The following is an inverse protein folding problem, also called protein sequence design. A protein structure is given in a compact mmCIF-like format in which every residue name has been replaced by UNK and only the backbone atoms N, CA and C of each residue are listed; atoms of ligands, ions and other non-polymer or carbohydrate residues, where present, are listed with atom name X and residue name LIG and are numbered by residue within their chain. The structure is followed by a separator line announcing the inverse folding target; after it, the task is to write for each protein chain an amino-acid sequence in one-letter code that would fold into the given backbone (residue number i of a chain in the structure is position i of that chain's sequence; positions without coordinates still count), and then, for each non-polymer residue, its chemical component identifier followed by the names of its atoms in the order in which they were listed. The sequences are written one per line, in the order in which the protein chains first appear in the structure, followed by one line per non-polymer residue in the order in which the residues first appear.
data_IF_251364827064
#
_entry.id   IF_251364827064
#
_cell.length_a   1.000
_cell.length_b   1.000
_cell.length_c   1.000
_cell.angle_alpha   90.00
_cell.angle_beta   90.00
_cell.angle_gamma   90.00
#
_symmetry.space_group_name_H-M   'P 1'
#
loop_
_entity.id
_entity.type
_entity.pdbx_description
1 polymer ?
#
# COMPACT_ATOMS: atom_id res chain seq x y z
N UNK A 1 1.39 -4.70 8.36
CA UNK A 1 2.90 -5.29 9.00
C UNK A 1 2.92 -4.51 10.14
N UNK A 2 3.23 -4.89 10.92
CA UNK A 2 3.78 -4.14 12.36
C UNK A 2 5.07 -4.83 12.95
N UNK A 3 5.47 -3.80 13.27
CA UNK A 3 7.36 -3.76 13.88
C UNK A 3 7.55 -3.34 14.57
N UNK A 4 8.43 -4.18 15.99
CA UNK A 4 8.93 -2.67 17.22
C UNK A 4 10.37 -3.00 16.83
N UNK A 5 10.95 -1.72 16.93
CA UNK A 5 12.50 -1.66 17.23
C UNK A 5 13.03 -0.68 18.34
N UNK A 6 14.02 -1.69 18.93
CA UNK A 6 14.78 -0.49 20.05
C UNK A 6 15.20 0.75 19.17
N UNK A 7 15.14 1.89 19.54
CA UNK A 7 15.90 3.12 18.94
C UNK A 7 17.41 3.22 19.64
N UNK A 8 18.22 3.41 18.36
CA UNK A 8 19.73 3.00 18.75
C UNK A 8 19.94 4.34 19.92
N UNK A 9 19.40 5.59 20.24
CA UNK A 9 20.01 6.46 20.92
C UNK A 9 19.02 6.73 22.04
N UNK A 10 18.49 5.93 22.31
CA UNK A 10 17.45 6.27 23.84
C UNK A 10 16.58 4.88 24.29
N UNK A 11 16.46 4.70 25.52
CA UNK A 11 16.00 3.20 25.90
C UNK A 11 13.98 3.24 25.49
N UNK A 12 14.10 3.47 24.30
CA UNK A 12 12.60 3.54 23.80
C UNK A 12 12.92 2.70 22.68
N UNK A 13 11.47 2.18 22.29
CA UNK A 13 10.95 1.52 21.10
C UNK A 13 10.54 2.35 20.13
N UNK A 14 10.39 1.88 18.99
CA UNK A 14 9.95 2.75 17.36
C UNK A 14 9.06 1.93 17.32
N UNK A 15 7.64 2.17 16.91
CA UNK A 15 6.59 1.09 16.38
C UNK A 15 6.09 1.67 15.36
N UNK A 16 6.49 0.07 14.08
CA UNK A 16 5.80 1.12 13.01
C UNK A 16 5.16 -0.44 12.16
N UNK A 17 3.80 0.55 11.53
CA UNK A 17 3.07 -0.10 10.78
C UNK A 17 3.02 0.29 9.11
N UNK A 18 3.35 -0.70 8.39
CA UNK A 18 3.20 -0.53 6.78
C UNK A 18 2.31 -1.36 6.52
N UNK A 19 1.21 -0.93 5.36
CA UNK A 19 0.21 -1.30 4.87
C UNK A 19 0.86 -1.33 3.07
N UNK A 20 1.09 -2.19 2.70
CA UNK A 20 1.70 -2.66 1.58
C UNK A 20 0.54 -3.06 0.41
N UNK A 21 0.32 -2.11 -0.65
CA UNK A 21 -0.98 -3.10 -1.33
C UNK A 21 -0.21 -3.57 -2.92
N UNK A 22 -1.04 -4.43 -3.29
CA UNK A 22 -0.31 -5.40 -4.80
C UNK A 22 0.04 -4.40 -5.62
N UNK A 23 -0.76 -3.18 -5.44
CA UNK A 23 -0.54 -2.23 -6.83
C UNK A 23 -0.90 -0.26 -5.94
N UNK A 24 -0.22 0.40 -6.15
CA UNK A 24 -0.65 1.74 -5.43
C UNK A 24 0.80 2.02 -4.67
N UNK A 25 0.06 3.43 -4.00
CA UNK A 25 1.05 4.09 -3.33
C UNK A 25 1.10 3.20 -1.77
N UNK A 26 2.15 3.77 -0.99
CA UNK A 26 2.72 2.61 0.53
C UNK A 26 1.97 3.74 1.31
N UNK A 27 0.91 3.22 2.24
CA UNK A 27 0.69 3.98 3.29
C UNK A 27 1.91 3.13 4.54
N UNK A 28 2.61 4.44 5.53
CA UNK A 28 3.15 3.70 6.55
C UNK A 28 3.18 4.61 7.83
N UNK A 29 2.84 4.30 8.90
CA UNK A 29 2.48 4.98 10.81
C UNK A 29 3.87 4.49 11.11
N UNK A 30 4.07 5.39 12.26
CA UNK A 30 5.46 5.11 13.37
C UNK A 30 4.98 5.69 14.46
N UNK A 31 5.33 5.43 15.64
CA UNK A 31 5.06 6.38 16.62
C UNK A 31 6.56 6.15 17.18
N UNK A 32 6.81 7.17 17.46
CA UNK A 32 8.48 7.57 17.30
C UNK A 32 8.88 8.02 19.16
N UNK A 33 10.38 7.66 19.19
CA UNK A 33 10.70 7.86 20.92
C UNK A 33 10.23 9.08 21.37
N UNK A 34 9.53 9.80 20.46
CA UNK A 34 8.97 11.07 21.38
C UNK A 34 6.98 10.85 21.71
N UNK A 35 6.84 9.84 21.56
CA UNK A 35 5.40 9.11 21.17
C UNK A 35 4.51 10.08 20.58
N UNK A 36 5.11 10.59 19.44
CA UNK A 36 4.24 11.32 18.24
C UNK A 36 4.24 10.18 17.04
N UNK A 37 2.73 10.31 16.76
CA UNK A 37 1.86 9.12 15.75
C UNK A 37 2.00 10.56 14.30
N UNK A 38 3.27 9.81 13.87
CA UNK A 38 3.75 10.16 12.07
C UNK A 38 2.26 9.24 11.44
N UNK A 39 2.82 9.45 10.02
CA UNK A 39 2.43 8.96 9.13
C UNK A 39 3.35 9.09 7.97
N UNK A 40 3.67 8.76 6.93
CA UNK A 40 3.93 8.94 5.44
C UNK A 40 3.88 7.81 4.64
N UNK A 41 2.81 9.22 3.28
CA UNK A 41 2.10 8.75 2.17
C UNK A 41 3.17 8.59 1.07
N UNK A 42 2.83 7.29 0.37
CA UNK A 42 3.57 7.10 -0.63
C UNK A 42 5.44 7.45 -0.55
N UNK A 43 5.95 6.76 0.87
CA UNK A 43 7.38 7.43 1.36
C UNK A 43 7.57 8.56 1.16
N UNK A 44 6.66 9.45 0.98
CA UNK A 44 7.14 11.12 1.62
C UNK A 44 7.56 11.33 2.52
N UNK A 45 7.61 12.89 2.87
CA UNK A 45 8.14 13.16 4.24
C UNK A 45 7.19 12.69 5.07
N UNK A 46 7.43 12.89 6.47
CA UNK A 46 6.50 12.53 7.92
C UNK A 46 5.65 13.90 7.87
N UNK A 47 4.52 13.15 7.98
CA UNK A 47 3.66 14.03 8.82
C UNK A 47 3.02 13.52 10.08
N UNK A 48 1.92 14.27 11.06
CA UNK A 48 1.25 13.80 11.72
C UNK A 48 -0.30 13.07 11.27
N UNK A 49 -0.05 11.72 12.20
CA UNK A 49 -1.51 11.00 11.57
C UNK A 49 -2.56 11.67 11.55
N UNK A 50 -2.94 12.58 12.28
CA UNK A 50 -3.91 13.24 13.17
C UNK A 50 -4.04 14.58 11.74
N UNK A 51 -3.04 14.72 10.49
CA UNK A 51 -3.72 15.54 9.57
C UNK A 51 -4.20 14.43 8.41
N UNK A 52 -3.46 13.22 8.86
CA UNK A 52 -4.07 12.14 7.54
C UNK A 52 -5.81 12.19 7.65
N UNK A 53 -5.92 11.54 9.14
CA UNK A 53 -7.09 11.23 9.92
C UNK A 53 -8.50 12.43 9.38
N UNK A 54 -7.84 13.80 9.33
CA UNK A 54 -8.43 14.84 9.14
C UNK A 54 -9.10 15.42 7.74
N UNK A 55 -8.19 15.09 6.85
CA UNK A 55 -8.32 14.83 5.20
C UNK A 55 -8.93 14.06 4.96
N UNK A 56 -8.80 12.88 5.53
CA UNK A 56 -10.21 11.88 5.45
C UNK A 56 -11.69 12.18 5.50
N UNK A 57 -11.62 13.02 6.79
CA UNK A 57 -13.26 13.59 6.58
C UNK A 57 -13.24 13.46 8.67
N UNK A 58 -12.33 12.61 8.99
CA UNK A 58 -13.03 12.65 10.37
C UNK A 58 -12.86 14.22 11.32
N UNK A 59 -13.88 14.43 12.23
CA UNK A 59 -13.40 15.61 12.67
C UNK A 59 -12.24 15.47 13.95
N UNK A 60 -12.18 16.53 14.35
CA UNK A 60 -11.37 16.67 15.89
C UNK A 60 -11.86 15.91 16.97
N UNK A 61 -13.12 16.29 16.97
CA UNK A 61 -14.21 15.08 18.29
C UNK A 61 -14.46 13.52 18.06
N UNK A 62 -14.66 13.20 16.81
CA UNK A 62 -14.66 11.53 16.79
C UNK A 62 -13.24 11.37 16.64
N UNK A 63 -11.66 12.01 16.30
CA UNK A 63 -10.39 11.41 16.59
C UNK A 63 -10.40 11.21 17.82
N UNK A 64 -11.12 12.53 18.99
CA UNK A 64 -10.63 12.40 20.66
C UNK A 64 -11.52 11.20 20.63
N UNK A 65 -12.84 10.78 20.45
CA UNK A 65 -13.36 9.76 20.65
C UNK A 65 -13.19 8.58 20.12
N UNK A 66 -12.91 8.25 19.06
CA UNK A 66 -11.92 7.19 18.97
C UNK A 66 -10.94 6.40 19.37
N UNK A 67 -10.00 7.47 19.42
CA UNK A 67 -8.66 7.53 20.14
C UNK A 67 -8.55 6.91 21.60
N UNK A 68 -9.79 7.58 22.30
CA UNK A 68 -9.54 8.13 23.62
C UNK A 68 -8.33 7.08 24.78
N UNK A 69 -8.23 5.94 24.24
CA UNK A 69 -8.17 5.01 25.00
C UNK A 69 -6.09 5.03 24.95
N UNK A 70 -5.42 6.14 24.14
CA UNK A 70 -4.62 6.34 23.31
C UNK A 70 -3.69 7.48 23.55
N UNK A 71 -3.30 7.45 24.58
CA UNK A 71 -2.66 8.27 25.04
C UNK A 71 -1.92 9.37 23.61
N UNK A 72 -0.75 8.68 22.97
CA UNK A 72 0.53 9.07 21.98
C UNK A 72 -0.65 9.62 21.00
N UNK A 73 -1.89 9.05 20.35
CA UNK A 73 -2.78 9.61 19.28
C UNK A 73 -2.96 11.05 19.87
N UNK A 74 -3.67 11.40 21.20
CA UNK A 74 -4.10 12.22 21.61
C UNK A 74 -3.11 13.69 22.14
N UNK A 75 -2.20 13.26 22.38
CA UNK A 75 -0.87 14.45 22.58
C UNK A 75 -0.68 14.62 21.38
N UNK A 76 -0.54 13.95 20.12
CA UNK A 76 0.15 13.97 18.55
C UNK A 76 -1.47 15.10 18.59
N UNK A 77 -2.79 14.96 18.33
CA UNK A 77 -3.56 15.81 17.93
C UNK A 77 -3.66 17.20 18.71
N UNK A 78 -3.21 17.18 19.91
CA UNK A 78 -2.96 18.50 20.87
C UNK A 78 -2.05 18.76 20.25
N UNK A 79 -0.86 18.51 19.93
CA UNK A 79 0.62 19.36 19.23
C UNK A 79 0.03 19.80 17.74
N UNK A 80 -1.17 19.79 17.14
CA UNK A 80 -1.59 19.38 15.31
C UNK A 80 -1.98 21.24 15.68
N UNK A 81 -1.39 21.60 14.69
CA UNK A 81 -1.70 22.90 14.17
C UNK A 81 -2.92 23.25 13.22
N UNK A 82 -3.18 22.16 12.17
CA UNK A 82 -4.09 21.85 11.54
C UNK A 82 -5.91 21.78 11.88
N UNK A 83 -6.50 22.41 11.80
CA UNK A 83 -7.82 22.23 12.56
C UNK A 83 -8.97 21.54 11.46
N UNK A 84 -8.87 22.13 10.43
CA UNK A 84 -10.22 21.64 9.05
C UNK A 84 -9.35 20.84 8.16
N UNK A 85 -10.71 19.75 7.82
CA UNK A 85 -10.20 19.07 6.81
C UNK A 85 -9.81 19.72 5.57
N UNK A 86 -9.69 20.76 5.27
CA UNK A 86 -9.29 21.25 4.08
C UNK A 86 -7.76 22.08 4.15
N UNK A 87 -7.14 22.48 5.17
CA UNK A 87 -6.28 22.66 5.84
C UNK A 87 -5.18 21.55 5.43
N UNK A 88 -5.81 20.59 6.28
CA UNK A 88 -5.20 19.21 6.39
C UNK A 88 -4.99 18.87 4.73
N UNK A 89 -6.03 18.63 4.01
CA UNK A 89 -5.60 18.97 2.52
C UNK A 89 -4.37 19.19 2.03
N UNK A 90 -4.68 20.94 2.40
CA UNK A 90 -3.48 21.28 1.62
C UNK A 90 -2.48 21.48 2.45
N UNK A 91 -2.09 21.06 3.54
CA UNK A 91 -0.37 20.49 4.14
C UNK A 91 0.14 19.34 3.52
N UNK A 92 -1.36 18.23 3.50
CA UNK A 92 -0.75 17.01 2.89
C UNK A 92 -0.38 17.33 1.33
N UNK A 93 -1.04 17.55 0.36
CA UNK A 93 -0.62 18.38 -1.05
C UNK A 93 0.77 18.31 -0.70
N UNK A 94 0.88 19.80 0.03
CA UNK A 94 2.06 20.66 -0.17
C UNK A 94 3.31 19.80 -0.13
N UNK A 95 3.32 18.54 0.83
CA UNK A 95 4.38 18.02 1.31
C UNK A 95 4.37 16.99 0.29
N UNK A 96 3.52 16.41 -0.33
CA UNK A 96 3.80 15.08 -1.34
C UNK A 96 4.46 15.65 -2.91
N UNK A 97 3.77 16.95 -2.79
CA UNK A 97 4.08 17.67 -4.00
C UNK A 97 4.42 19.39 -4.00
N UNK A 98 5.76 19.14 -3.51
CA UNK A 98 5.72 20.86 -3.07
C UNK A 98 6.13 21.96 -4.40
N UNK A 99 6.63 21.52 -5.46
CA UNK A 99 6.18 22.62 -6.81
C UNK A 99 5.65 22.77 -7.19
N UNK A 100 4.26 22.80 -7.00
CA UNK A 100 2.50 22.71 -7.54
C UNK A 100 1.85 23.53 -6.34
N UNK A 101 1.07 24.61 -6.77
CA UNK A 101 0.25 25.15 -6.23
C UNK A 101 -0.87 24.52 -5.46
N UNK A 102 -0.97 24.10 -4.07
CA UNK A 102 -1.53 23.47 -3.61
C UNK A 102 -3.34 24.50 -3.33
N UNK A 103 -3.70 22.93 -3.63
CA UNK A 103 -6.09 23.35 -3.86
C UNK A 103 -6.28 22.04 -2.65
N UNK A 104 -7.30 22.30 -2.31
CA UNK A 104 -8.23 21.58 -1.90
C UNK A 104 -8.50 20.37 -2.78
N UNK A 105 -9.00 21.11 -4.20
CA UNK A 105 -9.93 19.96 -4.56
C UNK A 105 -8.21 19.21 -5.39
N UNK A 106 -7.44 19.40 -5.49
CA UNK A 106 -6.17 19.32 -5.45
C UNK A 106 -5.63 17.86 -4.84
N UNK A 107 -5.83 18.36 -3.05
CA UNK A 107 -5.73 17.31 -2.21
C UNK A 107 -6.55 16.15 -1.95
N UNK A 108 -7.77 16.65 -2.30
CA UNK A 108 -9.20 15.60 -2.19
C UNK A 108 -8.64 14.32 -3.28
N UNK A 109 -8.34 14.90 -4.23
CA UNK A 109 -8.12 14.46 -5.62
C UNK A 109 -6.89 13.40 -5.70
N UNK A 110 -5.99 13.98 -4.70
CA UNK A 110 -4.85 13.12 -4.24
C UNK A 110 -4.82 11.80 -3.54
N UNK A 111 -5.73 12.10 -2.71
CA UNK A 111 -5.70 10.86 -1.88
C UNK A 111 -6.50 9.85 -2.16
N UNK A 112 -7.74 10.33 -3.23
CA UNK A 112 -8.55 9.88 -3.85
C UNK A 112 -8.31 8.84 -4.38
N UNK A 113 -6.99 9.07 -5.24
CA UNK A 113 -6.50 8.32 -6.29
C UNK A 113 -5.52 7.43 -6.08
N UNK A 114 -4.93 8.03 -4.48
CA UNK A 114 -3.51 7.23 -3.88
C UNK A 114 -4.20 5.75 -3.46
N UNK A 115 -5.56 6.47 -2.80
CA UNK A 115 -6.28 4.73 -1.55
C UNK A 115 -7.26 4.29 -2.26
N UNK A 116 -8.33 5.17 -2.58
CA UNK A 116 -9.88 4.41 -2.99
C UNK A 116 -10.03 4.63 -4.20
N UNK A 117 -9.10 4.71 -5.17
CA UNK A 117 -9.61 4.70 -6.59
C UNK A 117 -8.98 3.12 -7.54
N UNK A 118 -9.43 2.53 -7.46
CA UNK A 118 -9.73 1.22 -7.86
C UNK A 118 -8.48 1.04 -9.23
N UNK A 119 -9.10 1.80 -10.15
CA UNK A 119 -8.09 1.97 -11.30
C UNK A 119 -6.31 2.04 -10.82
N UNK A 120 -6.29 2.77 -9.83
CA UNK A 120 -4.78 3.54 -9.10
C UNK A 120 -4.18 2.57 -8.07
N UNK A 121 -4.95 1.84 -7.19
CA UNK A 121 -4.66 1.33 -5.98
C UNK A 121 -5.38 -0.18 -5.90
N UNK A 122 -4.77 -1.12 -5.62
CA UNK A 122 -5.07 -3.00 -5.65
C UNK A 122 -4.61 -2.99 -4.47
N UNK A 123 -5.69 -3.89 -3.12
CA UNK A 123 -4.95 -4.73 -2.72
C UNK A 123 -4.50 -6.46 -3.08
N UNK A 124 -5.75 -6.65 -3.92
CA UNK A 124 -5.82 -7.74 -4.53
C UNK A 124 -6.88 -8.82 -3.61
N UNK A 125 -7.52 -9.43 -3.52
CA UNK A 125 -8.42 -10.17 -3.14
C UNK A 125 -7.54 -11.08 -1.90
N UNK A 126 -6.28 -11.57 -1.86
CA UNK A 126 -4.40 -11.86 -0.95
C UNK A 126 -4.96 -10.79 -0.36
N UNK A 127 -4.92 -9.30 -0.28
CA UNK A 127 -4.56 -8.53 0.37
C UNK A 127 -5.48 -7.75 1.15
N UNK A 128 -6.73 -7.97 0.50
CA UNK A 128 -8.12 -7.25 1.42
C UNK A 128 -8.01 -8.68 2.47
N UNK A 129 -7.85 -10.20 2.11
CA UNK A 129 -8.54 -10.92 3.23
C UNK A 129 -7.49 -11.12 4.69
N UNK A 130 -5.86 -10.52 3.67
CA UNK A 130 -5.26 -10.48 4.85
C UNK A 130 -4.98 -8.73 5.90
N UNK A 131 -5.71 -7.79 5.18
CA UNK A 131 -5.63 -7.00 5.89
C UNK A 131 -7.16 -7.49 7.08
N UNK A 132 -8.39 -7.40 6.45
CA UNK A 132 -9.91 -8.34 7.70
C UNK A 132 -9.37 -9.37 8.66
N UNK A 133 -7.99 -10.27 8.26
CA UNK A 133 -7.58 -11.38 9.16
C UNK A 133 -6.91 -10.38 10.19
N UNK A 134 -5.94 -9.61 10.04
CA UNK A 134 -4.78 -9.10 10.66
C UNK A 134 -5.50 -7.55 11.61
N UNK A 135 -6.90 -7.04 11.43
CA UNK A 135 -7.46 -5.95 11.48
C UNK A 135 -8.87 -6.32 12.39
N UNK A 136 -9.32 -7.61 12.00
CA UNK A 136 -10.47 -8.17 12.54
C UNK A 136 -11.53 -7.34 11.67
N UNK A 137 -11.37 -6.86 10.53
CA UNK A 137 -12.83 -6.34 9.33
C UNK A 137 -13.00 -7.22 8.77
N UNK A 138 -14.81 -6.94 8.37
CA UNK A 138 -15.58 -7.83 7.55
C UNK A 138 -15.90 -7.60 6.18
N UNK A 139 -15.00 -6.53 5.78
CA UNK A 139 -15.01 -5.63 4.72
C UNK A 139 -15.34 -7.16 3.40
N UNK A 140 -15.74 -7.31 1.84
CA UNK A 140 -16.36 -7.94 1.18
C UNK A 140 -14.62 -8.25 0.56
N UNK A 141 -14.37 -9.22 0.01
CA UNK A 141 -13.40 -10.00 -0.65
C UNK A 141 -12.59 -9.21 -2.10
N UNK A 142 -13.89 -8.60 -2.57
CA UNK A 142 -13.85 -8.02 -3.60
C UNK A 142 -13.67 -6.34 -3.61
N UNK A 143 -13.61 -5.99 -2.34
CA UNK A 143 -13.42 -4.45 -1.94
C UNK A 143 -11.32 -4.37 -1.99
N UNK A 144 -11.27 -4.35 -2.97
CA UNK A 144 -9.60 -4.34 -3.73
C UNK A 144 -9.45 -2.83 -2.81
N UNK A 145 -9.93 -2.08 -2.90
CA UNK A 145 -9.01 -0.58 -2.19
C UNK A 145 -9.47 -0.40 -0.89
N UNK A 146 -8.37 0.79 -0.15
CA UNK A 146 -8.61 0.93 1.43
C UNK A 146 -10.12 1.50 1.55
N UNK A 147 -10.16 1.63 2.88
CA UNK A 147 -11.42 1.99 3.34
C UNK A 147 -10.98 3.39 4.57
N UNK A 148 -11.85 3.92 5.08
CA UNK A 148 -11.26 4.94 6.31
C UNK A 148 -10.97 3.97 7.26
N UNK A 149 -12.50 2.93 7.71
CA UNK A 149 -12.58 2.08 9.11
C UNK A 149 -10.99 0.99 9.04
N UNK A 150 -10.40 0.83 7.64
CA UNK A 150 -8.92 0.55 7.48
C UNK A 150 -7.55 1.14 8.20
N UNK A 151 -8.36 2.19 7.74
CA UNK A 151 -6.92 3.24 8.11
C UNK A 151 -6.88 3.48 9.68
N UNK A 152 -7.99 3.62 10.06
CA UNK A 152 -8.45 3.79 12.01
C UNK A 152 -8.09 3.01 12.54
N UNK A 153 -8.59 1.44 11.34
CA UNK A 153 -8.29 0.65 12.57
C UNK A 153 -6.28 0.27 12.63
N UNK A 154 -5.73 0.48 11.68
CA UNK A 154 -4.37 0.56 11.37
C UNK A 154 -3.96 1.11 12.63
N UNK A 155 -4.29 2.92 12.49
CA UNK A 155 -3.78 3.33 13.84
C UNK A 155 -4.16 2.69 15.07
N UNK A 156 -5.24 2.30 15.28
CA UNK A 156 -5.58 1.76 16.58
C UNK A 156 -4.78 0.36 17.12
N UNK A 157 -4.40 -0.68 16.31
CA UNK A 157 -3.56 -1.07 16.26
C UNK A 157 -2.03 -1.34 16.29
N UNK A 158 -1.90 -0.13 15.76
CA UNK A 158 -0.22 0.60 15.67
C UNK A 158 0.05 0.76 17.57
N UNK A 159 -1.08 1.66 17.72
CA UNK A 159 -1.61 2.73 19.36
C UNK A 159 -1.09 1.40 20.40
N UNK A 160 -2.17 0.64 20.20
CA UNK A 160 -2.58 -0.45 20.90
C UNK A 160 -1.14 -1.63 21.35
N UNK A 161 -0.45 -1.81 20.33
CA UNK A 161 0.90 -2.22 20.34
C UNK A 161 2.22 -1.57 21.39
N UNK A 162 2.08 -0.05 20.92
CA UNK A 162 2.59 0.67 21.75
C UNK A 162 2.22 0.82 23.30
N UNK A 163 1.15 0.31 23.67
CA UNK A 163 0.60 0.70 24.73
C UNK A 163 0.51 -0.74 25.42
N UNK A 164 1.43 -1.57 25.02
CA UNK A 164 1.56 -3.35 25.19
C UNK A 164 0.25 -3.58 25.61
N UNK A 165 -1.14 -3.10 24.98
CA UNK A 165 -2.65 -3.83 25.13
C UNK A 165 -2.57 -5.65 24.25
N UNK A 166 -2.95 -6.24 24.70
CA UNK A 166 -3.24 -7.72 24.16
C UNK A 166 -3.94 -8.28 23.25
N UNK A 167 -5.03 -7.36 23.23
CA UNK A 167 -6.17 -7.54 22.64
C UNK A 167 -6.79 -6.55 21.71
N UNK A 168 -7.26 -6.36 21.37
CA UNK A 168 -8.60 -5.48 20.27
C UNK A 168 -10.11 -6.06 20.09
N UNK A 169 -10.64 -5.05 20.04
CA UNK A 169 -12.11 -5.80 19.45
C UNK A 169 -11.84 -5.44 18.02
N UNK A 170 -12.35 -7.10 17.57
CA UNK A 170 -12.59 -6.60 15.86
C UNK A 170 -14.23 -7.52 16.11
N UNK A 171 -14.63 -7.69 14.45
CA UNK A 171 -15.40 -8.44 14.03
C UNK A 171 -14.64 -9.15 12.65
N UNK A 172 -15.10 -10.86 12.49
CA UNK A 172 -14.74 -11.52 11.59
C UNK A 172 -16.35 -12.60 11.18
N UNK A 173 -16.82 -12.45 10.28
CA UNK A 173 -18.18 -13.52 10.20
C UNK A 173 -19.43 -12.52 10.25
N UNK A 174 -19.52 -11.23 11.03
CA UNK A 174 -20.36 -10.78 11.87
C UNK A 174 -19.97 -11.12 13.16
N UNK A 175 -18.45 -11.66 14.17
CA UNK A 175 -19.04 -11.92 15.16
C UNK A 175 -18.48 -10.83 15.90
N UNK A 176 -18.10 -10.68 16.99
CA UNK A 176 -17.32 -9.86 17.71
C UNK A 176 -16.01 -11.08 17.98
N UNK A 177 -14.54 -10.34 18.14
CA UNK A 177 -13.71 -11.12 18.58
C UNK A 177 -12.66 -10.03 18.96
N UNK A 178 -11.72 -10.94 19.83
CA UNK A 178 -10.66 -10.70 20.17
C UNK A 178 -9.31 -10.72 19.34
N UNK A 179 -9.22 -9.37 18.83
CA UNK A 179 -7.97 -9.79 18.16
C UNK A 179 -6.44 -9.48 18.55
N UNK A 180 -5.63 -10.72 18.41
CA UNK A 180 -4.48 -10.17 19.52
C UNK A 180 -3.59 -9.50 18.85
N UNK A 181 -2.77 -8.69 19.31
CA UNK A 181 -2.09 -7.31 19.81
C UNK A 181 -1.08 -7.76 19.26
N UNK A 182 0.10 -8.32 18.18
CA UNK A 182 1.59 -8.87 18.20
C UNK A 182 2.13 -8.28 16.78
N UNK A 183 3.22 -8.11 16.77
CA UNK A 183 4.08 -8.26 16.01
C UNK A 183 4.09 -9.00 14.52
N UNK A 184 4.47 -8.50 13.69
CA UNK A 184 4.56 -9.42 12.20
C UNK A 184 5.84 -9.70 11.86
N UNK A 185 6.17 -10.77 12.15
CA UNK A 185 7.97 -11.87 11.28
C UNK A 185 7.45 -11.81 9.92
N UNK A 186 8.33 -10.95 9.22
CA UNK A 186 8.29 -10.64 7.66
C UNK A 186 8.61 -11.96 7.02
N UNK A 187 9.16 -12.87 7.49
CA UNK A 187 9.92 -13.87 6.94
C UNK A 187 9.11 -15.30 6.84
N UNK A 188 8.30 -15.18 7.58
CA UNK A 188 7.08 -16.15 7.98
C UNK A 188 6.67 -16.58 6.73
N UNK A 189 6.38 -17.51 6.16
CA UNK A 189 5.57 -18.04 4.78
C UNK A 189 4.37 -17.74 4.79
N UNK A 190 3.24 -16.97 5.91
CA UNK A 190 2.28 -16.78 5.83
C UNK A 190 2.25 -15.45 5.66
N UNK A 191 3.78 -14.27 5.33
CA UNK A 191 3.67 -13.07 4.80
C UNK A 191 4.13 -13.22 3.60
N UNK A 192 4.93 -13.84 3.78
CA UNK A 192 6.09 -14.09 2.13
C UNK A 192 5.17 -14.73 1.02
N UNK A 193 4.84 -14.75 -0.15
CA UNK A 193 3.91 -14.81 -0.95
C UNK A 193 4.68 -15.49 -2.33
N UNK A 194 4.79 -16.28 -2.58
CA UNK A 194 5.11 -17.02 -3.91
C UNK A 194 4.17 -15.99 -5.26
N UNK A 195 5.06 -15.47 -6.25
CA UNK A 195 4.48 -15.20 -7.02
C UNK A 195 4.69 -16.08 -8.74
N UNK A 196 3.51 -16.56 -8.62
CA UNK A 196 4.12 -17.62 -10.37
C UNK A 196 4.21 -17.21 -11.75
N UNK A 197 4.49 -18.12 -12.17
CA UNK A 197 4.75 -17.69 -13.88
C UNK A 197 3.53 -16.92 -14.64
N UNK A 198 2.55 -17.14 -14.07
CA UNK A 198 0.77 -16.92 -14.84
C UNK A 198 0.87 -15.44 -14.02
N UNK A 199 1.26 -15.24 -13.28
CA UNK A 199 1.11 -13.44 -12.31
C UNK A 199 1.91 -12.67 -12.64
N UNK A 200 3.10 -13.42 -13.18
CA UNK A 200 3.88 -12.18 -13.18
C UNK A 200 3.72 -11.62 -14.82
N UNK A 201 3.14 -12.64 -15.97
CA UNK A 201 2.82 -12.34 -17.30
C UNK A 201 1.66 -11.52 -16.93
N UNK A 202 0.31 -12.05 -16.33
CA UNK A 202 -0.77 -10.78 -16.29
C UNK A 202 -0.38 -9.65 -15.52
N UNK A 203 0.73 -9.49 -15.05
CA UNK A 203 1.11 -8.28 -14.53
C UNK A 203 2.08 -7.21 -15.72
N UNK A 204 2.43 -7.73 -16.73
CA UNK A 204 3.11 -7.22 -17.68
C UNK A 204 2.00 -7.18 -18.55
N UNK A 205 0.98 -7.75 -18.92
CA UNK A 205 0.07 -7.54 -20.14
C UNK A 205 -1.08 -6.67 -19.38
N UNK A 206 -1.33 -6.38 -18.18
CA UNK A 206 -2.16 -5.34 -17.41
C UNK A 206 -1.19 -3.99 -17.86
N UNK A 207 0.30 -3.90 -17.40
CA UNK A 207 0.62 -2.46 -17.51
C UNK A 207 0.77 -2.41 -19.45
N UNK A 208 0.94 -3.19 -20.09
CA UNK A 208 0.29 -2.81 -21.84
C UNK A 208 -0.71 -2.47 -22.00
N UNK A 209 -1.42 -3.06 -21.05
CA UNK A 209 -3.08 -2.58 -21.59
C UNK A 209 -3.04 -1.34 -20.83
N UNK A 210 -3.18 -1.00 -20.20
CA UNK A 210 -2.65 0.94 -19.23
C UNK A 210 -2.17 1.71 -20.20
N UNK A 211 -0.76 1.08 -21.19
CA UNK A 211 -0.40 2.03 -21.92
C UNK A 211 -1.31 2.45 -23.24
N UNK A 212 -1.75 1.02 -23.85
CA UNK A 212 -2.74 1.20 -24.60
C UNK A 212 -3.99 2.14 -24.68
N UNK A 213 -4.89 1.62 -22.97
CA UNK A 213 -5.46 2.67 -22.94
C UNK A 213 -5.40 3.87 -22.90
N UNK A 214 -4.32 4.88 -22.58
CA UNK A 214 -3.91 5.87 -22.58
C UNK A 214 -4.15 6.44 -24.03
N UNK A 215 -3.39 5.59 -25.07
CA UNK A 215 -3.56 6.19 -26.40
C UNK A 215 -4.89 5.84 -26.53
N UNK A 216 -5.62 5.15 -26.62
CA UNK A 216 -7.34 4.70 -26.49
C UNK A 216 -7.95 6.04 -26.62
N UNK A 217 -7.68 6.86 -25.00
CA UNK A 217 -8.26 7.91 -24.63
C UNK A 217 -7.83 9.11 -25.45
N UNK A 218 -6.66 9.78 -25.73
CA UNK A 218 -5.91 10.30 -26.36
C UNK A 218 -6.24 10.21 -27.90
N UNK A 219 -6.97 9.58 -28.15
CA UNK A 219 -7.35 9.37 -30.00
C UNK A 219 -9.10 9.25 -29.80
N UNK A 220 -9.67 9.01 -29.09
CA UNK A 220 -11.11 9.35 -28.82
C UNK A 220 -11.33 10.96 -28.70
N UNK A 221 -10.39 11.78 -28.28
CA UNK A 221 -10.39 13.20 -28.17
C UNK A 221 -10.00 13.97 -29.24
N UNK A 222 -9.39 13.17 -30.23
CA UNK A 222 -8.32 13.81 -31.35
C UNK A 222 -8.96 13.37 -32.42
N UNK A 223 -9.60 12.15 -32.61
CA UNK A 223 -10.24 12.22 -33.85
C UNK A 223 -11.89 12.25 -34.07
N UNK A 224 -12.19 12.45 -35.21
CA UNK A 224 -13.44 13.13 -35.72
C UNK A 224 -14.62 11.86 -35.26
N UNK A 225 -15.72 11.84 -34.31
CA UNK A 225 -16.69 10.89 -33.69
C UNK A 225 -17.11 10.26 -35.09
N UNK A 226 -17.21 10.27 -36.22
CA UNK A 226 -17.68 9.44 -37.29
C UNK A 226 -17.07 8.56 -38.00
N UNK A 227 -15.54 8.80 -37.67
CA UNK A 227 -14.39 7.91 -38.12
C UNK A 227 -14.13 7.08 -36.98
N UNK A 228 -14.44 6.91 -36.32
CA UNK A 228 -14.04 6.07 -34.96
C UNK A 228 -14.25 5.09 -35.50
N UNK A 229 -13.59 3.88 -35.72
CA UNK A 229 -14.09 2.37 -35.46
C UNK A 229 -12.85 1.75 -34.23
N UNK A 230 -13.18 0.74 -34.06
CA UNK A 230 -12.09 -0.02 -32.84
C UNK A 230 -10.80 -0.02 -33.50
N UNK A 231 -10.66 -0.66 -34.72
CA UNK A 231 -9.65 -0.93 -35.29
C UNK A 231 -8.42 0.65 -35.36
N UNK A 232 -9.41 1.89 -35.43
CA UNK A 232 -8.19 2.80 -35.36
C UNK A 232 -7.94 3.45 -34.20
N UNK A 233 -8.94 2.91 -33.30
CA UNK A 233 -8.67 2.93 -31.65
C UNK A 233 -7.55 2.35 -31.17
N UNK A 234 -7.51 0.94 -31.74
CA UNK A 234 -6.64 -0.24 -30.70
C UNK A 234 -5.02 0.00 -31.55
N UNK A 235 -4.52 0.46 -30.48
CA UNK A 235 -2.94 0.06 -31.00
C UNK A 235 -2.07 -1.11 -30.20
N UNK A 236 -1.67 -2.33 -30.36
CA UNK A 236 -1.47 -3.29 -29.71
C UNK A 236 0.13 -3.20 -29.31
N UNK A 237 0.54 -2.06 -29.72
CA UNK A 237 1.94 -2.38 -30.09
C UNK A 237 2.63 -2.10 -28.34
N UNK A 238 2.15 -1.30 -27.53
CA UNK A 238 2.36 -1.44 -26.19
C UNK A 238 2.41 -2.15 -25.51
N UNK A 239 1.19 -3.70 -25.76
CA UNK A 239 0.88 -4.99 -25.07
C UNK A 239 2.28 -5.64 -25.72
N UNK A 240 2.58 -6.05 -26.81
CA UNK A 240 3.56 -6.62 -27.34
C UNK A 240 4.88 -6.37 -26.76
N UNK A 241 4.94 -4.90 -26.78
CA UNK A 241 6.39 -4.46 -26.35
C UNK A 241 6.27 -4.97 -24.76
N UNK A 242 5.57 -4.79 -24.05
CA UNK A 242 5.39 -5.10 -22.56
C UNK A 242 6.12 -6.61 -22.46
N UNK A 243 5.21 -7.59 -23.20
CA UNK A 243 5.55 -8.85 -23.25
C UNK A 243 7.05 -8.98 -23.46
N UNK A 244 7.40 -8.94 -24.91
CA UNK A 244 9.09 -8.86 -25.39
C UNK A 244 9.27 -8.28 -24.36
N UNK A 245 9.79 -7.40 -23.98
CA UNK A 245 10.78 -6.73 -22.79
C UNK A 245 10.65 -7.97 -21.90
N UNK A 246 9.59 -8.17 -21.19
CA UNK A 246 9.37 -8.98 -19.90
C UNK A 246 10.38 -10.31 -20.26
N UNK A 247 9.98 -11.14 -21.60
CA UNK A 247 10.87 -12.35 -22.35
C UNK A 247 12.32 -11.72 -22.48
N UNK A 248 12.92 -10.90 -22.76
CA UNK A 248 13.83 -10.33 -23.38
C UNK A 248 14.71 -10.10 -22.25
N UNK A 249 14.45 -9.14 -21.27
CA UNK A 249 15.56 -8.53 -20.14
C UNK A 249 15.24 -8.69 -18.97
N UNK A 250 13.53 -9.35 -18.71
CA UNK A 250 13.72 -10.04 -17.06
C UNK A 250 14.56 -10.71 -16.43
N UNK A 251 15.25 -10.40 -15.28
CA UNK A 251 16.04 -11.60 -14.30
C UNK A 251 15.07 -12.54 -14.14
N UNK A 252 13.73 -12.56 -14.49
CA UNK A 252 13.20 -13.89 -14.08
C UNK A 252 12.67 -14.78 -15.59
N UNK A 253 13.60 -14.14 -16.61
CA UNK A 253 13.25 -14.54 -17.94
C UNK A 253 14.67 -15.15 -18.23
N UNK A 254 14.64 -16.81 -17.48
CA UNK A 254 16.37 -16.59 -18.03
C UNK A 254 16.76 -18.54 -18.98
N UNK A 255 17.75 -18.13 -18.82
CA UNK A 255 17.71 -19.38 -20.52
C UNK A 255 17.90 -20.58 -19.89
N UNK A 256 17.31 -21.90 -20.00
CA UNK A 256 17.06 -23.08 -19.49
C UNK A 256 18.41 -23.54 -18.78
N UNK A 257 18.43 -24.12 -17.87
CA UNK A 257 19.69 -24.79 -17.72
C UNK A 257 19.26 -26.76 -18.45
N UNK A 258 20.37 -26.72 -18.80
CA UNK A 258 20.20 -28.05 -19.78
C UNK A 258 21.34 -28.63 -19.57
N UNK A 259 21.83 -28.89 -18.68
CA UNK A 259 23.45 -29.54 -18.43
C UNK A 259 22.89 -30.87 -18.39
N UNK A 260 22.06 -31.23 -17.55
CA UNK A 260 21.09 -32.48 -17.48
C UNK A 260 19.41 -32.35 -16.98
N UNK A 261 18.84 -33.34 -17.46
CA UNK A 261 17.54 -33.56 -17.05
C UNK A 261 16.95 -33.31 -15.56
N UNK A 262 18.33 -33.48 -14.53
CA UNK A 262 17.75 -33.03 -13.23
C UNK A 262 18.49 -31.22 -12.83
N UNK A 263 19.05 -30.79 -13.53
CA UNK A 263 19.23 -29.33 -14.02
C UNK A 263 18.50 -28.78 -14.69
N UNK A 264 17.12 -29.08 -15.80
CA UNK A 264 16.58 -28.32 -16.39
C UNK A 264 15.37 -28.99 -14.99
N UNK A 265 15.09 -29.80 -14.02
CA UNK A 265 13.88 -29.82 -13.30
C UNK A 265 13.90 -29.06 -12.44
N UNK A 266 14.85 -29.05 -11.46
CA UNK A 266 15.73 -27.87 -10.19
C UNK A 266 15.12 -26.03 -10.88
N UNK A 267 15.66 -26.08 -12.03
CA UNK A 267 15.74 -24.53 -12.32
C UNK A 267 14.18 -24.57 -12.76
N UNK A 268 13.35 -25.06 -13.21
CA UNK A 268 11.77 -24.88 -13.34
C UNK A 268 11.24 -24.92 -11.70
N UNK A 269 11.65 -25.31 -11.28
CA UNK A 269 10.91 -25.41 -9.66
C UNK A 269 11.74 -24.50 -8.48
N UNK A 270 12.74 -23.70 -9.03
CA UNK A 270 13.13 -22.50 -8.34
C UNK A 270 12.46 -21.50 -7.67
N UNK A 271 12.68 -21.14 -6.66
CA UNK A 271 11.92 -19.80 -5.85
C UNK A 271 13.44 -19.06 -5.83
N UNK A 272 12.70 -17.81 -6.14
CA UNK A 272 13.67 -16.49 -6.05
C UNK A 272 13.29 -15.60 -5.73
N UNK A 273 14.19 -14.95 -4.57
CA UNK A 273 13.52 -13.43 -3.62
C UNK A 273 14.32 -12.62 -4.62
N UNK A 274 14.63 -12.47 -5.71
CA UNK A 274 15.68 -11.68 -6.30
C UNK A 274 14.42 -11.37 -7.91
N UNK A 275 14.16 -10.28 -7.92
CA UNK A 275 13.92 -9.31 -9.49
C UNK A 275 12.85 -8.19 -9.19
N UNK A 276 12.16 -7.53 -10.16
CA UNK A 276 11.56 -6.63 -9.88
C UNK A 276 10.16 -6.84 -8.85
N UNK A 277 9.79 -5.97 -7.77
CA UNK A 277 9.20 -6.20 -7.03
C UNK A 277 9.49 -7.15 -5.94
N UNK A 278 10.59 -7.72 -5.84
CA UNK A 278 11.45 -8.42 -5.07
C UNK A 278 12.40 -7.60 -3.93
N UNK A 279 13.05 -8.45 -3.68
CA UNK A 279 14.65 -7.92 -2.81
C UNK A 279 15.49 -7.61 -3.55
N UNK A 280 16.24 -6.47 -4.05
CA UNK A 280 17.88 -6.25 -4.59
C UNK A 280 18.84 -6.96 -3.72
N UNK A 281 20.22 -7.08 -4.49
CA UNK A 281 21.17 -8.46 -4.08
C UNK A 281 21.59 -7.55 -2.74
N UNK A 282 21.86 -6.29 -3.46
CA UNK A 282 22.47 -5.54 -1.86
C UNK A 282 21.67 -4.93 -0.72
N UNK A 283 20.35 -5.15 -0.95
CA UNK A 283 19.62 -4.92 -0.08
C UNK A 283 18.44 -6.11 0.91
N UNK A 284 19.45 -6.80 0.52
CA UNK A 284 19.12 -8.99 0.84
C UNK A 284 20.20 -8.82 2.60
N UNK A 285 20.04 -8.48 3.47
CA UNK A 285 20.42 -8.35 4.96
C UNK A 285 20.29 -10.07 5.24
N UNK A 286 21.49 -10.61 6.37
CA UNK A 286 21.28 -12.08 6.40
C UNK A 286 20.41 -12.89 7.10
N UNK A 287 19.29 -11.65 7.58
CA UNK A 287 18.16 -12.50 8.36
C UNK A 287 17.06 -12.75 6.96
N UNK A 288 17.33 -12.52 6.05
CA UNK A 288 16.30 -12.35 4.58
C UNK A 288 16.46 -14.20 4.26
#
# INVERSE_FOLDING_TARGET
YFERVADKTSDKDIFTAKVIPSRGAWLEFEIDKRDNVGVRVDRKRKQNATVLLKALGMTEGEIREEFAEFPAVIDTLEKDHVQTQDEALLDLYRKIRPGEPPTVEAGRALIENFYFNPKRYDLAKVGRYKVNKKLGQDAALTDSVLSLSDVVATIKYLAALHVDKDTLPGSRGGEQIDVRVETDDIDHFGNRRIRAVGELIQNQVRTGLSRMERVVRERMTTQDVEAITPQTLINIRPVVASIKEFFGTSQLSQFMDQNNPLAGLTHKRRLSALGPGGLSRDRAGMEV
#
